data_IF_307865585030
#
_entry.id   IF_307865585030
#
_cell.length_a   1.000
_cell.length_b   1.000
_cell.length_c   1.000
_cell.angle_alpha   90.00
_cell.angle_beta   90.00
_cell.angle_gamma   90.00
#
_symmetry.space_group_name_H-M   'P 1'
#
loop_
_entity.id
_entity.type
_entity.pdbx_description
1 polymer ?
#
# COMPACT_ATOMS: atom_id res chain seq x y z
N UNK A 1 23.07 5.62 -3.96
CA UNK A 1 22.26 6.42 -3.21
C UNK A 1 21.31 5.81 -2.22
N UNK A 2 21.73 5.97 -1.38
CA UNK A 2 21.39 4.81 0.49
C UNK A 2 19.74 5.17 0.27
N UNK A 3 19.05 3.89 -0.05
CA UNK A 3 17.57 3.78 0.16
C UNK A 3 17.10 4.45 1.15
N UNK A 4 16.43 5.47 1.42
CA UNK A 4 15.72 6.08 1.77
C UNK A 4 14.72 5.72 2.66
N UNK A 5 15.10 5.19 4.21
CA UNK A 5 14.19 4.28 4.90
C UNK A 5 12.59 5.26 4.88
N UNK A 6 11.41 4.89 4.64
CA UNK A 6 10.10 5.28 4.38
C UNK A 6 9.69 5.77 5.88
N UNK A 7 9.22 7.04 5.97
CA UNK A 7 8.57 7.13 7.80
C UNK A 7 6.85 7.07 7.28
N UNK A 8 6.06 5.94 8.08
CA UNK A 8 4.95 5.62 7.33
C UNK A 8 3.86 5.96 8.65
N UNK A 9 2.55 6.53 8.11
CA UNK A 9 1.55 7.22 9.42
C UNK A 9 0.65 6.27 8.22
N UNK A 10 0.00 4.91 9.54
CA UNK A 10 -0.94 4.08 9.32
C UNK A 10 -2.47 4.91 9.47
N UNK A 11 -3.75 4.58 8.92
CA UNK A 11 -5.32 5.11 9.15
C UNK A 11 -6.10 4.20 9.15
N UNK A 12 -6.84 3.49 9.99
CA UNK A 12 -7.14 2.40 9.57
C UNK A 12 -8.64 2.86 10.04
N UNK A 13 -9.70 2.79 8.93
CA UNK A 13 -11.08 2.51 8.78
C UNK A 13 -11.46 1.21 9.51
N UNK A 14 -11.64 1.20 10.71
CA UNK A 14 -12.18 -0.41 10.70
C UNK A 14 -13.34 -0.73 10.69
N UNK A 15 -14.48 0.02 10.58
CA UNK A 15 -15.60 -0.24 10.22
C UNK A 15 -15.65 -0.96 8.67
N UNK A 16 -14.89 -0.14 7.57
CA UNK A 16 -15.39 -0.60 6.39
C UNK A 16 -14.45 -2.04 6.45
N UNK A 17 -13.38 -2.07 7.34
CA UNK A 17 -12.43 -3.61 6.88
C UNK A 17 -13.53 -4.68 7.63
N UNK A 18 -14.39 -4.34 9.01
CA UNK A 18 -14.95 -5.55 9.44
C UNK A 18 -16.25 -5.76 8.83
N UNK A 19 -16.46 -4.48 7.38
CA UNK A 19 -17.98 -5.45 6.62
C UNK A 19 -17.04 -6.19 5.69
N UNK A 20 -16.09 -5.80 5.68
CA UNK A 20 -15.52 -6.80 4.66
C UNK A 20 -15.22 -7.89 4.65
N UNK A 21 -15.30 -8.38 6.01
CA UNK A 21 -14.93 -9.54 6.67
C UNK A 21 -16.35 -10.70 7.07
N UNK A 22 -17.32 -9.91 6.72
CA UNK A 22 -18.68 -10.38 7.08
C UNK A 22 -19.07 -10.96 5.90
N UNK A 23 -18.97 -12.68 6.55
CA UNK A 23 -19.31 -13.75 5.44
C UNK A 23 -17.50 -14.46 4.89
N UNK A 24 -16.62 -14.04 5.42
CA UNK A 24 -15.50 -14.54 4.98
C UNK A 24 -14.91 -15.91 6.20
N UNK A 25 -14.27 -16.32 5.51
CA UNK A 25 -13.81 -17.28 6.77
C UNK A 25 -12.51 -17.35 7.01
N UNK A 26 -12.48 -16.20 7.62
CA UNK A 26 -11.20 -15.66 8.74
C UNK A 26 -11.61 -14.25 9.69
N UNK A 27 -10.85 -14.60 10.49
CA UNK A 27 -11.21 -13.53 11.31
C UNK A 27 -9.78 -11.77 11.05
N UNK A 28 -10.19 -10.33 10.92
CA UNK A 28 -9.09 -9.62 10.72
C UNK A 28 -7.48 -10.03 11.71
N UNK A 29 -6.67 -10.31 11.05
CA UNK A 29 -5.33 -10.18 11.63
C UNK A 29 -4.46 -9.08 11.65
N UNK A 30 -4.26 -7.90 12.31
CA UNK A 30 -3.55 -6.81 12.56
C UNK A 30 -2.37 -6.33 12.17
N UNK A 31 -1.57 -8.09 12.89
CA UNK A 31 -0.25 -8.75 12.81
C UNK A 31 0.12 -8.67 11.48
N UNK A 32 -0.27 -9.06 10.46
CA UNK A 32 -0.05 -9.45 8.88
C UNK A 32 -0.14 -7.66 8.32
N UNK A 33 -0.91 -7.37 8.63
CA UNK A 33 -0.51 -5.38 8.23
C UNK A 33 0.51 -5.15 8.25
N UNK A 34 0.48 -5.18 9.93
CA UNK A 34 1.45 -4.02 10.55
C UNK A 34 3.04 -4.90 9.86
N UNK A 35 3.16 -6.14 9.89
CA UNK A 35 4.01 -6.99 8.84
C UNK A 35 4.41 -6.54 7.66
N UNK A 36 3.90 -6.31 6.89
CA UNK A 36 3.47 -5.45 5.54
C UNK A 36 3.91 -4.40 5.59
N UNK A 37 3.35 -3.88 6.20
CA UNK A 37 3.48 -2.18 6.77
C UNK A 37 4.93 -2.09 6.97
N UNK A 38 6.09 -3.10 7.71
CA UNK A 38 7.24 -2.79 8.18
C UNK A 38 7.76 -3.10 7.22
N UNK A 39 7.67 -3.97 6.49
CA UNK A 39 8.16 -4.20 5.51
C UNK A 39 9.22 -2.92 4.35
N UNK A 40 7.82 -2.36 4.24
CA UNK A 40 7.91 -0.93 3.15
C UNK A 40 8.59 0.67 4.02
N UNK A 41 8.89 0.08 5.43
CA UNK A 41 9.58 1.57 6.05
C UNK A 41 8.86 1.57 7.71
N UNK A 42 9.22 2.42 8.06
CA UNK A 42 9.12 2.37 9.59
C UNK A 42 7.86 2.91 9.97
N UNK A 43 7.04 2.47 10.72
CA UNK A 43 5.55 3.11 11.23
C UNK A 43 5.86 3.69 12.57
N UNK A 44 5.29 5.07 12.44
CA UNK A 44 5.34 6.03 13.18
C UNK A 44 4.34 6.02 13.45
N UNK A 45 3.35 6.41 12.87
CA UNK A 45 1.75 6.19 13.50
C UNK A 45 1.08 5.53 13.30
N UNK A 46 -0.18 5.07 14.02
CA UNK A 46 -0.88 4.19 13.79
C UNK A 46 -2.16 4.18 14.68
N UNK A 47 -3.43 4.40 13.97
CA UNK A 47 -4.49 5.37 14.35
C UNK A 47 -5.95 4.22 13.53
N UNK A 48 -6.97 4.07 14.46
CA UNK A 48 -7.97 3.43 14.00
C UNK A 48 -8.95 3.64 14.33
N UNK A 49 -10.23 3.85 13.46
CA UNK A 49 -11.69 4.35 13.69
C UNK A 49 -12.71 3.26 13.62
N UNK A 50 -13.53 3.91 14.74
CA UNK A 50 -14.79 2.80 14.75
C UNK A 50 -15.72 3.38 16.22
N UNK A 51 -16.59 2.65 16.31
CA UNK A 51 -17.59 2.58 17.68
C UNK A 51 -16.90 1.14 18.45
N UNK A 52 -15.97 1.34 19.00
CA UNK A 52 -15.36 0.34 19.80
C UNK A 52 -16.28 -0.31 20.44
N UNK A 53 -17.54 0.02 20.91
CA UNK A 53 -18.41 -0.43 21.51
C UNK A 53 -19.09 -1.51 20.79
N UNK A 54 -18.80 -1.91 19.55
CA UNK A 54 -19.33 -2.94 18.39
C UNK A 54 -18.38 -4.10 18.23
N UNK A 55 -16.96 -3.32 18.49
CA UNK A 55 -15.76 -3.89 17.94
C UNK A 55 -15.05 -4.42 18.80
N UNK A 56 -15.34 -4.50 20.28
CA UNK A 56 -14.62 -4.63 21.03
C UNK A 56 -13.88 -6.01 21.53
N UNK A 57 -14.22 -6.88 20.96
CA UNK A 57 -13.07 -8.40 20.27
C UNK A 57 -11.80 -7.73 19.87
N UNK A 58 -12.08 -6.86 19.22
CA UNK A 58 -10.65 -6.60 18.83
C UNK A 58 -9.61 -5.66 19.36
N UNK A 59 -10.26 -4.97 20.24
CA UNK A 59 -9.50 -3.94 21.23
C UNK A 59 -8.21 -4.37 21.78
N UNK A 60 -8.17 -5.37 22.31
CA UNK A 60 -7.24 -6.24 22.93
C UNK A 60 -5.92 -6.20 21.90
N UNK A 61 -6.01 -6.90 20.52
CA UNK A 61 -4.76 -6.64 19.58
C UNK A 61 -4.90 -5.32 19.30
N UNK A 62 -5.48 -4.86 19.15
CA UNK A 62 -5.10 -3.54 18.81
C UNK A 62 -4.13 -2.98 19.75
N UNK A 63 -5.06 -2.86 21.06
CA UNK A 63 -3.80 -2.19 21.84
C UNK A 63 -2.40 -3.17 22.06
N UNK A 64 -2.36 -4.64 21.59
CA UNK A 64 -0.97 -4.76 21.96
C UNK A 64 0.03 -4.40 20.88
N UNK A 65 -0.82 -4.19 19.74
CA UNK A 65 -0.33 -3.84 18.40
C UNK A 65 0.20 -2.19 18.60
N UNK A 66 -0.26 -1.39 20.02
CA UNK A 66 0.11 0.10 20.02
C UNK A 66 -0.27 0.64 18.93
N UNK A 67 -1.63 0.62 18.57
CA UNK A 67 -2.40 1.16 17.60
C UNK A 67 -3.29 2.36 18.28
N UNK A 68 -3.61 3.30 18.48
CA UNK A 68 -4.45 4.32 19.61
C UNK A 68 -5.79 3.85 18.49
N UNK A 69 -6.58 3.69 19.54
CA UNK A 69 -8.10 3.47 18.73
C UNK A 69 -8.84 5.02 19.19
N UNK A 70 -9.18 5.52 18.43
CA UNK A 70 -10.21 6.85 18.22
C UNK A 70 -11.80 5.91 17.82
N UNK A 71 -12.15 6.36 19.28
CA UNK A 71 -13.50 6.17 19.49
C UNK A 71 -14.77 7.28 18.90
N UNK A 72 -15.18 6.70 17.98
CA UNK A 72 -16.00 7.32 17.06
C UNK A 72 -17.81 6.95 17.59
N UNK A 73 -18.55 7.33 18.19
CA UNK A 73 -19.90 6.95 18.58
C UNK A 73 -20.68 7.17 17.50
N UNK A 74 -21.67 6.16 17.29
CA UNK A 74 -23.16 6.52 16.28
C UNK A 74 -23.44 7.31 16.96
N UNK A 75 -23.99 8.44 16.50
CA UNK A 75 -25.41 9.38 16.47
C UNK A 75 -26.88 8.62 15.53
N UNK A 76 -27.83 8.49 16.53
CA UNK A 76 -28.82 7.96 15.47
C UNK A 76 -29.40 8.50 14.13
N UNK A 77 -28.99 9.73 14.05
CA UNK A 77 -29.63 10.41 12.51
C UNK A 77 -28.47 11.32 12.27
N UNK A 78 -27.09 11.49 12.10
CA UNK A 78 -26.43 12.05 10.94
C UNK A 78 -24.83 11.86 10.92
N UNK A 79 -24.56 10.28 11.44
CA UNK A 79 -23.11 9.65 11.71
C UNK A 79 -22.86 8.43 10.68
N UNK A 80 -23.18 8.61 9.14
CA UNK A 80 -22.96 6.92 8.96
C UNK A 80 -21.40 7.55 8.44
N UNK A 81 -20.77 8.64 8.05
CA UNK A 81 -19.64 9.40 7.76
C UNK A 81 -18.52 10.12 8.64
N UNK A 82 -19.26 10.10 10.08
CA UNK A 82 -18.35 10.66 11.08
C UNK A 82 -17.50 9.93 11.57
N UNK A 83 -16.42 8.55 10.62
CA UNK A 83 -14.86 8.07 10.89
C UNK A 83 -14.50 8.76 9.79
N UNK A 84 -15.30 8.62 8.75
CA UNK A 84 -14.42 8.86 7.89
C UNK A 84 -13.84 10.41 7.88
N UNK A 85 -15.05 11.50 8.02
CA UNK A 85 -14.22 12.98 8.48
C UNK A 85 -13.11 12.71 9.41
N UNK A 86 -13.61 12.33 10.40
CA UNK A 86 -12.31 12.53 11.50
C UNK A 86 -11.00 11.51 10.80
N UNK A 87 -10.84 10.59 9.90
CA UNK A 87 -9.72 9.79 9.73
C UNK A 87 -8.97 10.76 8.81
N UNK A 88 -10.05 11.76 7.84
CA UNK A 88 -9.26 12.45 6.55
C UNK A 88 -8.70 13.97 7.68
N UNK A 89 -9.52 14.70 8.92
CA UNK A 89 -8.98 15.41 9.12
C UNK A 89 -7.16 15.18 9.97
N UNK A 90 -7.59 14.28 10.52
CA UNK A 90 -5.91 13.79 11.28
C UNK A 90 -5.01 13.18 10.40
N UNK A 91 -5.38 12.37 9.42
CA UNK A 91 -4.53 12.26 7.98
C UNK A 91 -3.60 13.56 7.44
N UNK A 92 -4.85 14.51 7.29
CA UNK A 92 -4.29 15.75 6.95
C UNK A 92 -3.38 16.66 8.00
N UNK A 93 -3.67 16.76 9.08
CA UNK A 93 -3.22 17.49 10.42
C UNK A 93 -1.95 16.97 10.29
N UNK A 94 -1.71 15.57 10.05
CA UNK A 94 -0.36 14.75 10.24
C UNK A 94 0.02 15.06 9.03
N UNK A 95 -0.12 15.05 7.60
CA UNK A 95 0.41 15.36 6.56
C UNK A 95 1.16 16.85 6.56
N UNK A 96 0.54 17.82 6.98
CA UNK A 96 0.81 19.37 7.44
C UNK A 96 1.94 18.99 8.61
N UNK A 97 1.78 18.34 9.54
CA UNK A 97 2.60 19.18 10.64
C UNK A 97 3.84 18.28 10.66
N UNK A 98 4.16 16.88 9.84
CA UNK A 98 5.14 16.52 9.94
C UNK A 98 5.70 16.05 8.37
N UNK A 99 6.90 16.74 8.34
CA UNK A 99 7.34 16.45 7.41
C UNK A 99 8.39 15.09 7.20
N UNK A 100 8.88 14.90 8.30
CA UNK A 100 9.30 13.75 8.01
C UNK A 100 8.27 12.23 8.10
N UNK A 101 7.11 12.41 7.65
CA UNK A 101 6.47 11.67 7.28
C UNK A 101 6.61 11.44 6.07
N UNK A 102 6.40 10.65 5.12
CA UNK A 102 6.60 10.51 3.86
C UNK A 102 5.31 9.53 3.14
N UNK A 103 5.08 8.69 3.79
CA UNK A 103 4.01 7.92 3.32
C UNK A 103 2.79 7.81 4.37
N UNK A 104 1.81 7.60 3.90
CA UNK A 104 0.84 7.69 4.00
C UNK A 104 -0.32 6.19 4.00
N UNK A 105 -0.49 5.12 4.86
CA UNK A 105 -1.52 3.85 4.51
C UNK A 105 -2.88 4.42 4.99
N UNK A 106 -3.82 4.22 4.21
CA UNK A 106 -4.97 4.66 4.24
C UNK A 106 -5.59 2.61 4.16
N UNK A 107 -6.34 2.73 5.05
CA UNK A 107 -6.84 1.21 5.49
C UNK A 107 -8.06 1.10 5.38
N UNK A 108 -8.83 1.37 3.51
CA UNK A 108 -10.12 0.98 3.71
C UNK A 108 -10.39 0.66 2.19
N UNK A 109 -11.53 0.09 1.85
CA UNK A 109 -12.22 0.27 0.57
C UNK A 109 -13.01 0.99 -0.04
N UNK A 110 -13.15 2.49 0.42
CA UNK A 110 -14.18 2.74 0.43
C UNK A 110 -13.43 3.93 -0.68
N UNK A 111 -14.32 3.97 -1.65
CA UNK A 111 -14.30 5.51 -2.60
C UNK A 111 -14.22 6.84 -1.78
N UNK A 112 -15.13 6.85 -0.84
CA UNK A 112 -14.96 8.51 -0.02
C UNK A 112 -14.16 8.84 0.33
N UNK A 113 -12.97 8.04 0.63
CA UNK A 113 -11.48 8.61 0.69
C UNK A 113 -10.55 8.78 -0.63
N UNK A 114 -11.23 8.66 -1.80
CA UNK A 114 -10.08 9.38 -2.78
C UNK A 114 -10.24 10.69 -3.22
N UNK A 115 -10.59 11.74 -2.46
CA UNK A 115 -10.32 13.06 -2.55
C UNK A 115 -9.06 13.61 -1.23
N UNK A 116 -9.11 12.06 -0.13
CA UNK A 116 -8.13 12.63 0.38
C UNK A 116 -6.78 11.91 0.05
N UNK A 117 -6.69 10.94 -0.49
CA UNK A 117 -5.45 10.51 -1.20
C UNK A 117 -4.95 11.61 -2.40
N UNK A 118 -5.70 11.87 -3.18
CA UNK A 118 -5.69 13.36 -4.23
C UNK A 118 -5.00 14.49 -3.55
N UNK A 119 -5.54 14.35 -2.38
CA UNK A 119 -4.81 15.60 -2.00
C UNK A 119 -3.50 15.37 -0.85
N UNK A 120 -3.26 14.10 -0.28
CA UNK A 120 -1.78 13.43 0.31
C UNK A 120 -0.95 13.69 -0.97
N UNK A 121 -1.36 12.84 -2.14
CA UNK A 121 -0.48 13.27 -3.49
C UNK A 121 -0.21 14.65 -3.66
N UNK A 122 -1.19 15.94 -3.85
CA UNK A 122 -0.34 17.66 -3.99
C UNK A 122 0.64 17.85 -2.63
N UNK A 123 0.19 17.06 -1.74
CA UNK A 123 1.38 17.50 -0.42
C UNK A 123 3.06 16.89 -0.67
N UNK A 124 2.71 16.16 -1.54
CA UNK A 124 4.39 15.32 -1.91
C UNK A 124 4.34 14.01 -1.24
N UNK A 125 3.09 13.68 -0.96
CA UNK A 125 2.98 12.28 -0.04
C UNK A 125 2.75 10.88 -0.45
N UNK A 126 3.68 10.39 -0.82
CA UNK A 126 3.39 8.75 -1.15
C UNK A 126 1.83 8.06 -0.54
N UNK A 127 1.30 7.47 -1.40
CA UNK A 127 -0.26 7.03 -0.45
C UNK A 127 -0.58 5.58 -1.07
N UNK A 128 -0.63 4.76 0.10
CA UNK A 128 -0.52 3.08 -0.08
C UNK A 128 -1.88 3.35 0.25
N UNK A 129 -2.78 2.87 -0.40
CA UNK A 129 -4.26 1.90 0.04
C UNK A 129 -3.68 0.06 0.45
N UNK A 130 -4.86 -0.03 1.56
CA UNK A 130 -4.46 -1.35 1.98
C UNK A 130 -6.40 -2.00 2.09
N UNK A 131 -6.96 -2.36 1.17
CA UNK A 131 -8.25 -2.99 1.38
C UNK A 131 -8.66 -4.80 1.22
N UNK A 132 -9.75 -4.75 1.38
CA UNK A 132 -10.13 -6.48 1.30
C UNK A 132 -10.76 -6.19 -0.55
N UNK A 133 -10.52 -7.70 -1.11
CA UNK A 133 -10.86 -7.43 -2.44
C UNK A 133 -12.21 -7.20 -3.09
N UNK A 134 -12.81 -8.09 -2.11
CA UNK A 134 -14.66 -7.49 -2.35
C UNK A 134 -15.35 -6.36 -2.12
N UNK A 135 -14.48 -5.37 -1.04
CA UNK A 135 -15.14 -4.45 -0.64
C UNK A 135 -14.50 -3.14 -1.18
N UNK A 136 -13.23 -3.34 -1.86
CA UNK A 136 -12.53 -2.19 -2.86
C UNK A 136 -13.24 -1.50 -3.77
N UNK A 137 -13.37 -0.29 -3.78
CA UNK A 137 -13.66 0.48 -4.89
C UNK A 137 -12.52 0.69 -6.14
N UNK A 138 -12.77 0.36 -7.10
CA UNK A 138 -11.98 1.06 -8.12
C UNK A 138 -11.33 2.50 -8.36
N UNK A 139 -11.86 2.96 -8.09
CA UNK A 139 -11.35 4.63 -7.96
C UNK A 139 -10.58 4.42 -6.78
N UNK A 140 -10.58 4.06 -5.75
CA UNK A 140 -10.03 4.30 -4.66
C UNK A 140 -8.36 3.67 -5.23
N UNK A 141 -8.69 2.59 -5.34
CA UNK A 141 -7.28 1.54 -6.05
C UNK A 141 -6.42 2.62 -6.87
N UNK A 142 -7.61 2.81 -7.56
CA UNK A 142 -6.24 3.49 -9.20
C UNK A 142 -5.92 4.53 -8.61
N UNK A 143 -6.51 5.66 -7.90
CA UNK A 143 -5.98 7.11 -7.22
C UNK A 143 -4.77 6.43 -6.39
N UNK A 144 -4.78 5.56 -5.60
CA UNK A 144 -3.59 5.59 -4.78
C UNK A 144 -2.23 5.27 -5.67
N UNK A 145 -0.83 5.06 -5.03
CA UNK A 145 0.33 4.78 -5.57
C UNK A 145 0.59 3.89 -5.96
N UNK A 146 -0.01 3.02 -4.69
CA UNK A 146 0.26 1.71 -4.70
C UNK A 146 -1.12 1.41 -3.51
N UNK A 147 -1.54 -0.38 -4.00
CA UNK A 147 -2.70 -0.79 -3.42
C UNK A 147 -2.49 -2.03 -2.78
N UNK A 148 -2.85 -2.50 -2.13
CA UNK A 148 -2.33 -4.30 -1.61
C UNK A 148 -3.77 -4.48 -0.78
N UNK A 149 -3.88 -5.31 -1.77
CA UNK A 149 -5.33 -6.38 -0.86
C UNK A 149 -4.98 -7.27 0.18
N UNK A 150 -5.72 -7.41 1.09
CA UNK A 150 -5.73 -7.90 2.72
C UNK A 150 -5.35 -9.34 2.32
N UNK A 151 -5.74 -10.08 1.45
CA UNK A 151 -6.18 -11.67 1.09
C UNK A 151 -4.29 -11.78 0.32
N UNK A 152 -4.05 -11.00 -0.42
CA UNK A 152 -2.37 -10.82 -0.66
C UNK A 152 -1.50 -11.28 0.64
N UNK A 153 -1.73 -9.93 1.72
CA UNK A 153 -0.86 -10.30 2.76
C UNK A 153 -1.25 -11.67 3.65
N UNK A 154 -2.34 -11.78 3.43
CA UNK A 154 -2.50 -13.84 4.21
C UNK A 154 -2.41 -14.59 3.53
N UNK A 155 -2.37 -14.86 2.21
CA UNK A 155 -1.71 -15.44 1.32
C UNK A 155 0.02 -16.17 1.19
N UNK A 156 0.64 -15.38 1.84
CA UNK A 156 1.73 -15.08 2.37
C UNK A 156 2.20 -16.42 3.10
N UNK A 157 2.01 -17.38 2.96
CA UNK A 157 2.80 -18.39 3.36
C UNK A 157 4.35 -17.88 3.32
N UNK A 158 5.11 -17.99 3.97
CA UNK A 158 6.61 -17.97 4.16
C UNK A 158 7.23 -19.24 3.81
N UNK A 159 7.32 -19.71 2.74
CA UNK A 159 7.98 -21.31 2.54
C UNK A 159 9.13 -20.78 3.06
N UNK A 160 9.59 -20.84 4.62
CA UNK A 160 10.66 -20.94 5.19
C UNK A 160 10.95 -22.56 4.48
N UNK A 161 12.27 -22.30 4.33
CA UNK A 161 12.99 -23.93 3.84
C UNK A 161 12.75 -24.20 5.06
N UNK A 162 12.92 -25.96 5.08
CA UNK A 162 13.01 -27.04 6.28
C UNK A 162 13.93 -27.38 6.80
N UNK A 163 13.95 -26.17 8.14
CA UNK A 163 15.73 -26.10 8.93
C UNK A 163 15.58 -27.28 9.85
N UNK A 164 16.90 -27.98 9.30
CA UNK A 164 17.64 -29.19 10.46
C UNK A 164 16.83 -29.56 11.87
N UNK A 165 15.57 -30.24 12.03
CA UNK A 165 15.09 -30.37 13.38
C UNK A 165 15.96 -29.86 14.46
N UNK A 166 17.25 -30.67 14.50
CA UNK A 166 18.54 -30.86 15.28
C UNK A 166 19.01 -29.43 15.76
N UNK A 167 18.87 -28.59 14.95
CA UNK A 167 19.68 -27.22 14.73
C UNK A 167 18.69 -26.39 16.11
N UNK A 168 20.07 -25.72 16.78
CA UNK A 168 19.34 -25.01 17.76
C UNK A 168 18.40 -24.21 17.93
N UNK A 169 17.07 -23.91 18.63
CA UNK A 169 15.68 -23.19 18.12
C UNK A 169 16.20 -21.49 18.12
N UNK A 170 17.23 -20.93 18.95
CA UNK A 170 17.71 -19.62 18.94
C UNK A 170 18.79 -19.55 17.47
N UNK A 171 19.35 -20.51 16.15
CA UNK A 171 19.83 -20.23 15.09
C UNK A 171 18.84 -20.27 13.82
N UNK A 172 17.66 -21.65 14.73
CA UNK A 172 16.38 -21.44 13.54
C UNK A 172 15.89 -20.10 13.63
N UNK A 173 15.71 -19.60 14.87
CA UNK A 173 14.58 -18.05 14.86
C UNK A 173 15.72 -17.40 13.58
N UNK A 174 16.72 -17.34 14.01
CA UNK A 174 18.10 -16.53 13.60
C UNK A 174 17.52 -16.41 11.31
N UNK A 175 17.51 -17.85 11.61
CA UNK A 175 17.27 -17.92 9.55
C UNK A 175 16.32 -17.94 9.29
N UNK A 176 14.97 -18.12 10.03
CA UNK A 176 14.01 -17.74 9.78
C UNK A 176 13.18 -16.46 9.09
N UNK A 177 14.16 -15.11 10.32
CA UNK A 177 14.11 -13.90 10.11
C UNK A 177 14.94 -13.45 9.49
N UNK A 178 15.88 -13.92 8.46
CA UNK A 178 16.85 -13.72 7.44
C UNK A 178 15.65 -13.89 6.72
N UNK A 179 15.40 -15.37 6.30
CA UNK A 179 14.51 -15.73 4.89
C UNK A 179 13.31 -14.66 4.81
N UNK A 180 12.86 -13.96 6.23
CA UNK A 180 11.78 -13.05 6.15
C UNK A 180 11.86 -12.37 5.41
N UNK A 181 13.17 -11.56 6.10
CA UNK A 181 13.98 -10.37 5.45
C UNK A 181 14.04 -10.45 3.73
N UNK A 182 14.77 -11.24 3.49
CA UNK A 182 14.87 -11.41 2.06
C UNK A 182 13.41 -11.09 1.45
N UNK A 183 12.31 -12.10 1.72
CA UNK A 183 11.07 -12.18 1.04
C UNK A 183 10.87 -11.15 1.18
N UNK A 184 10.96 -10.43 1.80
CA UNK A 184 10.43 -9.04 1.94
C UNK A 184 10.39 -7.96 0.93
N UNK A 185 12.34 -7.81 0.83
CA UNK A 185 13.25 -7.26 -0.20
C UNK A 185 12.35 -7.50 -1.36
N UNK A 186 12.68 -8.96 -1.66
CA UNK A 186 11.99 -9.57 -2.96
C UNK A 186 11.20 -8.55 -3.51
N UNK A 187 10.20 -8.85 -2.42
CA UNK A 187 8.52 -8.65 -2.79
C UNK A 187 8.40 -6.79 -3.00
N UNK A 188 9.67 -5.84 -2.38
CA UNK A 188 10.10 -4.62 -3.16
C UNK A 188 10.63 -4.04 -4.34
N UNK A 189 11.06 -5.90 -5.09
CA UNK A 189 11.59 -6.18 -6.10
C UNK A 189 13.11 -5.29 -6.15
N UNK A 190 13.59 -5.63 -5.49
CA UNK A 190 15.14 -5.92 -4.98
C UNK A 190 15.71 -7.09 -5.37
N UNK A 191 16.44 -6.75 -6.54
CA UNK A 191 17.14 -8.07 -7.30
C UNK A 191 18.44 -8.18 -6.56
N UNK A 192 19.43 -7.78 -6.27
CA UNK A 192 20.23 -7.62 -5.44
C UNK A 192 20.08 -6.78 -4.06
N UNK A 193 20.59 -8.25 -2.97
CA UNK A 193 20.22 -7.86 -1.50
C UNK A 193 21.21 -7.66 -1.22
N UNK A 194 21.46 -6.37 -0.47
CA UNK A 194 23.21 -5.99 0.10
C UNK A 194 23.16 -6.63 1.91
N UNK A 195 24.07 -6.84 2.65
CA UNK A 195 24.19 -7.74 3.91
C UNK A 195 23.43 -6.27 4.51
N UNK A 196 23.70 -5.19 4.26
CA UNK A 196 23.22 -4.12 4.60
C UNK A 196 21.71 -4.11 5.09
N UNK A 197 21.52 -3.94 3.47
CA UNK A 197 19.82 -3.72 3.72
C UNK A 197 19.25 -4.82 4.22
N UNK A 198 19.21 -5.94 4.33
CA UNK A 198 18.83 -7.48 4.69
C UNK A 198 19.27 -7.30 6.32
N UNK A 199 20.15 -6.93 6.79
CA UNK A 199 19.91 -6.71 8.35
C UNK A 199 19.27 -5.53 8.61
N UNK A 200 18.92 -4.54 8.13
CA UNK A 200 18.53 -3.25 8.41
C UNK A 200 16.72 -3.71 8.35
N UNK A 201 16.09 -4.52 7.16
CA UNK A 201 15.09 -5.09 7.21
C UNK A 201 14.96 -6.19 8.41
N UNK A 202 16.08 -7.06 8.96
CA UNK A 202 15.57 -7.91 10.13
C UNK A 202 15.34 -6.83 11.20
N UNK A 203 16.22 -5.80 11.51
CA UNK A 203 16.12 -5.18 12.49
C UNK A 203 14.64 -4.85 12.36
N UNK A 204 13.74 -3.95 11.69
CA UNK A 204 12.65 -3.44 10.95
C UNK A 204 11.53 -4.65 11.27
N UNK A 205 11.52 -5.57 11.03
CA UNK A 205 10.70 -7.21 11.86
C UNK A 205 11.00 -6.93 13.15
N UNK A 206 12.20 -7.55 13.54
CA UNK A 206 12.38 -7.75 15.08
C UNK A 206 13.09 -6.50 15.54
N UNK A 207 13.18 -5.47 16.34
CA UNK A 207 14.01 -4.63 16.29
C UNK A 207 14.79 -5.56 18.00
N UNK A 208 14.44 -6.33 18.52
CA UNK A 208 15.15 -6.74 19.77
C UNK A 208 16.68 -8.14 19.19
N UNK A 209 16.71 -7.91 16.99
CA UNK A 209 17.25 -8.98 16.87
C UNK A 209 19.09 -8.39 16.98
N UNK A 210 19.92 -9.37 17.50
CA UNK A 210 21.14 -9.32 17.58
C UNK A 210 21.84 -10.83 17.46
N UNK A 211 22.72 -10.65 16.67
CA UNK A 211 23.59 -11.80 16.22
C UNK A 211 23.96 -12.69 17.09
N UNK A 212 24.76 -11.99 18.03
CA UNK A 212 25.62 -12.62 19.49
C UNK A 212 24.54 -13.45 20.11
N UNK A 213 23.41 -13.22 20.37
CA UNK A 213 22.24 -13.79 21.14
C UNK A 213 22.11 -15.14 20.25
N UNK A 214 21.93 -15.29 19.21
CA UNK A 214 21.82 -16.24 18.11
C UNK A 214 23.00 -16.84 18.09
N UNK A 215 23.98 -16.77 18.37
CA UNK A 215 25.14 -17.81 18.60
C UNK A 215 26.02 -17.14 17.14
N UNK A 216 25.78 -16.09 16.49
CA UNK A 216 26.97 -15.69 15.76
C UNK A 216 27.78 -14.43 15.93
N UNK A 217 29.06 -14.31 15.79
CA UNK A 217 30.09 -13.42 16.20
C UNK A 217 29.71 -12.12 15.03
N UNK A 218 29.61 -11.96 14.33
CA UNK A 218 29.13 -11.06 12.99
C UNK A 218 27.46 -11.73 12.48
N UNK A 219 27.05 -10.62 11.45
CA UNK A 219 26.32 -10.53 10.59
C UNK A 219 26.54 -11.52 9.67
N UNK A 220 27.57 -11.06 9.04
CA UNK A 220 28.72 -12.11 7.73
C UNK A 220 28.39 -13.63 8.03
N UNK A 221 28.96 -14.01 9.46
CA UNK A 221 28.75 -15.23 10.24
C UNK A 221 27.62 -15.76 10.06
N UNK A 222 26.39 -15.21 9.88
CA UNK A 222 24.77 -16.01 9.76
C UNK A 222 24.77 -15.60 8.52
N UNK A 223 25.29 -15.44 7.50
CA UNK A 223 25.16 -15.27 5.70
C UNK A 223 25.85 -16.36 5.57
N UNK A 224 27.23 -16.44 6.09
CA UNK A 224 27.94 -17.91 5.66
C UNK A 224 27.59 -19.22 6.25
N UNK A 225 26.44 -19.40 7.58
CA UNK A 225 26.55 -20.84 7.94
C UNK A 225 24.77 -20.92 7.37
N UNK A 226 24.32 -19.73 6.81
CA UNK A 226 22.71 -19.65 5.75
C UNK A 226 23.38 -20.33 4.46
N UNK A 227 24.47 -19.57 3.51
CA UNK A 227 25.24 -20.51 2.64
C UNK A 227 25.33 -21.97 2.96
N UNK A 228 26.26 -22.27 4.03
CA UNK A 228 26.07 -23.97 4.09
C UNK A 228 25.17 -24.54 4.35
N UNK A 229 24.32 -23.98 4.89
CA UNK A 229 22.83 -24.61 5.07
C UNK A 229 22.53 -24.72 3.30
N UNK A 230 22.40 -24.24 2.72
CA UNK A 230 22.25 -23.89 1.42
C UNK A 230 20.90 -23.57 1.41
N UNK A 231 20.47 -22.24 2.31
CA UNK A 231 19.54 -21.34 2.01
C UNK A 231 19.57 -20.30 0.82
N UNK A 232 20.70 -19.89 0.73
CA UNK A 232 20.79 -18.81 -0.04
C UNK A 232 22.39 -18.93 -1.15
N UNK A 233 22.87 -18.16 -1.68
CA UNK A 233 23.98 -18.01 -2.78
C UNK A 233 24.27 -16.46 -2.15
N UNK A 234 25.45 -17.04 -1.65
CA UNK A 234 26.58 -15.27 -1.73
C UNK A 234 27.63 -14.90 -2.63
N UNK A 235 27.54 -13.46 -3.17
CA UNK A 235 28.78 -13.35 -4.24
C UNK A 235 29.30 -12.04 -3.34
N UNK A 236 31.14 -11.85 -3.56
CA UNK A 236 31.44 -10.82 -2.98
C UNK A 236 31.44 -9.60 -3.59
N UNK A 237 31.29 -8.49 -3.21
CA UNK A 237 31.35 -7.15 -3.86
C UNK A 237 32.47 -6.71 -4.52
N UNK A 238 33.09 -6.87 -5.52
CA UNK A 238 34.74 -6.43 -5.42
C UNK A 238 35.19 -4.99 -4.75
N UNK A 239 33.99 -4.05 -4.68
CA UNK A 239 34.20 -2.62 -4.97
C UNK A 239 34.15 -2.63 -3.16
N UNK A 240 33.20 -2.86 -2.74
CA UNK A 240 32.85 -2.51 -1.20
C UNK A 240 33.36 -3.68 -0.21
N UNK A 241 33.70 -5.14 -0.65
CA UNK A 241 33.91 -6.54 0.32
C UNK A 241 32.58 -7.17 0.47
N UNK A 242 31.54 -6.39 0.53
CA UNK A 242 30.38 -6.83 1.09
C UNK A 242 29.84 -7.77 0.64
N UNK A 243 29.42 -8.88 1.92
CA UNK A 243 28.10 -9.75 0.95
C UNK A 243 27.15 -9.23 0.23
N UNK A 244 26.70 -9.77 -1.18
CA UNK A 244 25.87 -9.88 -1.44
C UNK A 244 24.67 -11.28 -1.67
N UNK A 245 23.60 -11.07 -1.74
CA UNK A 245 22.76 -12.46 -1.52
C UNK A 245 21.95 -12.37 -2.95
N UNK A 246 22.50 -13.50 -3.64
CA UNK A 246 22.03 -13.37 -5.31
C UNK A 246 20.98 -13.52 -5.46
N UNK A 247 20.53 -15.54 -4.67
CA UNK A 247 19.73 -16.15 -4.89
C UNK A 247 19.23 -16.95 -3.66
N UNK A 248 18.17 -17.18 -2.91
CA UNK A 248 17.82 -17.99 -2.27
C UNK A 248 16.72 -18.70 -2.31
N UNK A 249 15.95 -19.85 -1.04
CA UNK A 249 14.95 -20.33 -1.64
C UNK A 249 14.69 -21.10 -2.65
N UNK A 250 13.40 -20.87 -3.03
CA UNK A 250 12.86 -21.72 -3.91
C UNK A 250 13.79 -21.11 -5.40
N UNK A 251 14.27 -20.13 -5.37
CA UNK A 251 15.22 -19.74 -6.95
C UNK A 251 16.67 -19.94 -6.88
N UNK A 252 17.21 -20.76 -5.57
CA UNK A 252 18.21 -21.85 -5.68
C UNK A 252 17.48 -22.92 -6.67
N UNK A 253 16.79 -23.76 -6.42
CA UNK A 253 16.14 -25.37 -7.30
C UNK A 253 15.57 -24.52 -8.83
N UNK A 254 15.70 -23.30 -9.10
CA UNK A 254 15.53 -23.20 -10.56
C UNK A 254 16.38 -23.13 -11.55
N UNK A 255 17.04 -23.26 -12.81
CA UNK A 255 17.91 -22.83 -13.42
C UNK A 255 18.03 -21.41 -13.94
N UNK A 256 19.52 -20.79 -13.46
CA UNK A 256 20.48 -19.57 -13.85
C UNK A 256 19.79 -19.11 -15.24
N UNK A 257 18.83 -18.56 -15.37
CA UNK A 257 18.48 -17.40 -16.60
C UNK A 257 19.85 -16.68 -16.43
N UNK A 258 20.70 -16.89 -17.06
CA UNK A 258 22.34 -16.22 -17.40
C UNK A 258 21.51 -14.81 -18.33
N UNK A 259 22.16 -13.56 -17.32
CA UNK A 259 21.87 -12.82 -17.57
C UNK A 259 23.24 -12.65 -18.72
N UNK A 260 22.97 -12.81 -20.14
CA UNK A 260 23.68 -12.62 -20.91
C UNK A 260 24.09 -11.04 -21.42
N UNK A 261 25.14 -10.67 -20.36
CA UNK A 261 26.24 -9.92 -20.68
C UNK A 261 27.15 -10.40 -22.06
N UNK A 262 26.79 -9.58 -23.33
CA UNK A 262 27.38 -9.84 -24.77
C UNK A 262 28.78 -9.57 -24.26
N UNK A 263 29.74 -10.76 -24.18
CA UNK A 263 31.55 -10.54 -24.41
C UNK A 263 31.53 -10.48 -25.79
N UNK A 264 31.62 -8.80 -26.44
CA UNK A 264 31.77 -8.92 -27.67
C UNK A 264 33.13 -9.61 -28.04
N UNK A 265 32.86 -10.73 -29.07
CA UNK A 265 34.21 -11.59 -29.43
C UNK A 265 34.27 -10.38 -30.89
N UNK A 266 35.93 -10.24 -30.69
CA UNK A 266 36.40 -9.32 -31.96
C UNK A 266 36.51 -10.51 -32.74
N UNK A 267 35.50 -11.14 -33.83
CA UNK A 267 36.20 -11.93 -34.67
C UNK A 267 37.22 -10.63 -36.19
N UNK A 268 38.48 -11.07 -35.63
CA UNK A 268 39.09 -10.68 -36.80
C UNK A 268 39.11 -11.22 -38.27
N UNK A 269 39.06 -10.44 -39.10
CA UNK A 269 39.46 -10.87 -40.42
C UNK A 269 40.00 -11.26 -41.47
N UNK A 270 40.02 -12.43 -41.64
CA UNK A 270 40.62 -12.64 -42.95
C UNK A 270 40.14 -12.73 -44.07
N UNK A 271 40.42 -12.26 -44.92
CA UNK A 271 40.68 -12.21 -46.23
C UNK A 271 40.71 -13.79 -47.33
N UNK A 272 40.15 -13.90 -47.91
CA UNK A 272 40.67 -14.63 -49.26
C UNK A 272 39.58 -14.41 -50.54
N UNK A 273 40.06 -14.05 -51.81
CA UNK A 273 39.43 -13.86 -52.85
C UNK A 273 39.26 -15.11 -54.01
N UNK A 274 38.55 -14.71 -54.85
CA UNK A 274 37.94 -15.76 -56.05
C UNK A 274 36.38 -15.95 -56.40
N UNK A 275 35.72 -15.49 -57.53
CA UNK A 275 36.14 -15.31 -58.66
C UNK A 275 34.70 -15.14 -58.99
N UNK A 276 34.14 -14.40 -60.06
CA UNK A 276 33.09 -14.41 -60.73
C UNK A 276 33.16 -15.36 -62.29
N UNK A 277 31.98 -15.16 -63.27
CA UNK A 277 31.38 -14.47 -63.16
C UNK A 277 30.44 -15.10 -63.81
N UNK A 278 29.03 -14.12 -64.61
CA UNK A 278 28.52 -13.99 -65.37
C UNK A 278 27.03 -14.68 -66.06
N UNK A 279 26.17 -14.00 -66.29
CA UNK A 279 25.17 -14.46 -67.43
C UNK A 279 23.50 -14.81 -66.99
N UNK A 280 22.74 -13.33 -67.13
CA UNK A 280 21.78 -13.17 -68.37
C UNK A 280 20.33 -13.83 -68.05
N UNK A 281 19.44 -12.96 -68.12
CA UNK A 281 18.53 -12.91 -68.70
C UNK A 281 16.88 -12.60 -68.07
N UNK A 282 16.59 -11.56 -68.03
CA UNK A 282 15.49 -10.87 -68.98
C UNK A 282 14.03 -11.79 -68.73
N UNK A 283 13.39 -11.23 -68.32
CA UNK A 283 12.26 -9.99 -69.27
C UNK A 283 11.12 -9.90 -68.58
N UNK A 284 10.62 -9.08 -68.58
CA UNK A 284 9.24 -8.12 -68.70
C UNK A 284 7.76 -8.48 -67.87
N UNK A 285 7.45 -7.32 -67.47
CA UNK A 285 6.24 -6.40 -68.11
C UNK A 285 5.34 -6.03 -67.19
N UNK A 286 5.43 -5.10 -66.73
CA UNK A 286 4.17 -4.20 -67.22
C UNK A 286 2.73 -4.72 -66.44
N UNK A 287 2.55 -3.40 -65.20
CA UNK A 287 1.71 -2.00 -65.44
C UNK A 287 1.35 -1.22 -64.11
N UNK A 288 1.82 -0.46 -63.83
CA UNK A 288 0.86 0.99 -62.65
C UNK A 288 -0.25 0.98 -64.37
N UNK A 289 -1.53 1.81 -64.03
CA UNK A 289 -1.26 3.26 -63.18
C UNK A 289 -2.10 3.45 -62.08
N UNK A 290 -1.88 4.29 -61.27
CA UNK A 290 -2.31 5.82 -61.44
C UNK A 290 -3.77 5.83 -61.31
N UNK A 291 -4.23 6.15 -60.19
CA UNK A 291 -5.01 7.69 -59.92
C UNK A 291 -5.50 8.20 -58.81
N UNK A 292 -5.01 9.37 -58.27
CA UNK A 292 -5.84 10.21 -57.64
C UNK A 292 -6.68 10.97 -58.82
N UNK A 293 -7.37 12.43 -58.02
CA UNK A 293 -8.07 12.72 -56.86
C UNK A 293 -9.57 13.62 -57.01
N UNK A 294 -10.07 13.84 -55.90
CA UNK A 294 -11.15 15.27 -56.16
C UNK A 294 -12.63 14.79 -55.25
N UNK A 295 -12.97 14.76 -54.46
CA UNK A 295 -13.60 16.65 -54.29
C UNK A 295 -14.86 16.82 -54.91
N UNK A 296 -15.55 17.81 -53.55
CA UNK A 296 -16.97 18.28 -53.77
C UNK A 296 -17.65 17.21 -52.99
N UNK A 297 -18.59 18.05 -52.00
CA UNK A 297 -19.12 19.25 -51.45
C UNK A 297 -20.12 19.05 -50.49
N UNK A 298 -19.80 19.89 -49.82
CA UNK A 298 -21.70 20.36 -49.03
C UNK A 298 -22.22 21.05 -49.78
N UNK A 299 -23.21 21.18 -50.05
CA UNK A 299 -23.90 22.33 -48.78
C UNK A 299 -25.45 22.13 -48.25
N UNK A 300 -25.85 22.11 -47.27
CA UNK A 300 -26.82 23.43 -46.88
C UNK A 300 -28.16 22.84 -46.65
N UNK A 301 -28.99 23.18 -45.26
CA UNK A 301 -30.59 23.68 -45.99
C UNK A 301 -31.28 22.63 -45.31
N UNK A 302 -33.00 23.04 -44.61
CA UNK A 302 -33.35 24.06 -43.93
C UNK A 302 -34.63 22.96 -43.64
N UNK A 303 -34.58 23.80 -42.22
CA UNK A 303 -35.96 24.03 -41.76
C UNK A 303 -37.24 22.48 -41.76
N UNK A 304 -37.81 22.96 -41.11
CA UNK A 304 -39.12 23.42 -40.30
C UNK A 304 -39.68 22.67 -39.22
N UNK A 305 -39.83 23.11 -38.07
CA UNK A 305 -41.37 23.46 -37.16
C UNK A 305 -42.11 22.62 -37.40
N UNK A 306 -42.88 22.44 -36.29
CA UNK A 306 -43.65 22.33 -35.35
C UNK A 306 -43.62 21.66 -33.95
N UNK A 307 -43.61 22.60 -32.93
CA UNK A 307 -44.68 23.00 -32.03
C UNK A 307 -45.68 22.45 -31.76
N UNK A 308 -46.00 22.08 -30.32
CA UNK A 308 -47.33 21.41 -29.31
C UNK A 308 -46.70 21.19 -28.07
N UNK A 309 -46.31 22.36 -27.17
CA UNK A 309 -47.47 22.65 -25.78
C UNK A 309 -48.79 23.00 -26.45
N UNK A 310 -50.09 22.51 -25.46
CA UNK A 310 -50.07 23.19 -24.22
C UNK A 310 -50.91 22.41 -23.11
N UNK A 311 -51.24 23.59 -21.50
CA UNK A 311 -51.88 23.52 -21.21
C UNK A 311 -52.71 22.50 -19.92
N UNK A 312 -51.87 23.19 -18.58
CA UNK A 312 -53.10 24.10 -17.65
C UNK A 312 -54.34 22.90 -17.32
N UNK A 313 -53.76 22.68 -15.36
CA UNK A 313 -54.37 23.90 -14.90
C UNK A 313 -53.97 23.24 -13.31
N UNK A 314 -53.50 24.32 -12.61
CA UNK A 314 -54.76 25.37 -11.44
C UNK A 314 -55.46 24.89 -10.76
N UNK A 315 -55.26 24.50 -9.54
CA UNK A 315 -55.67 25.38 -8.68
C UNK A 315 -55.11 25.88 -6.97
N UNK A 316 -55.87 27.27 -7.43
CA UNK A 316 -54.57 27.49 -5.56
C UNK A 316 -55.64 26.88 -4.83
N UNK A 317 -55.97 27.48 -3.36
CA UNK A 317 -56.40 27.40 -2.20
C UNK A 317 -55.27 28.28 -1.16
N UNK A 318 -55.03 29.31 -0.78
CA UNK A 318 -54.92 30.52 0.13
C UNK A 318 -55.84 30.05 1.74
N UNK A 319 -55.05 30.30 2.50
CA UNK A 319 -55.36 30.71 3.73
C UNK A 319 -54.99 29.95 4.80
N UNK A 320 -54.28 30.69 5.93
CA UNK A 320 -54.70 30.29 7.28
C UNK A 320 -53.60 30.58 7.94
N UNK A 321 -53.28 32.01 8.88
CA UNK A 321 -52.76 32.37 9.66
C UNK A 321 -53.66 32.04 11.07
N UNK A 322 -52.80 31.10 12.01
CA UNK A 322 -53.27 30.92 13.30
C UNK A 322 -52.46 31.04 14.56
N UNK A 323 -52.35 31.64 15.72
CA UNK A 323 -51.27 31.89 16.39
C UNK A 323 -50.97 30.64 17.14
N UNK A 324 -49.57 31.49 17.04
CA UNK A 324 -48.57 30.52 18.09
C UNK A 324 -48.99 30.33 19.91
N UNK A 325 -48.97 29.00 19.88
CA UNK A 325 -49.03 28.43 20.99
C UNK A 325 -47.56 28.77 22.05
N UNK A 326 -47.77 29.10 22.94
CA UNK A 326 -46.36 28.90 23.90
C UNK A 326 -46.80 27.65 24.73
N UNK A 327 -45.92 26.94 24.71
CA UNK A 327 -45.31 25.76 25.71
C UNK A 327 -44.94 26.04 27.62
N UNK A 328 -45.67 25.42 27.97
CA UNK A 328 -45.03 26.23 29.78
C UNK A 328 -43.87 25.73 29.93
N UNK A 329 -43.08 26.78 30.60
CA UNK A 329 -41.78 26.92 31.11
C UNK A 329 -42.02 25.71 32.48
N UNK A 330 -41.19 24.99 33.02
CA UNK A 330 -41.45 23.99 34.27
C UNK A 330 -40.32 24.94 35.11
N UNK A 331 -40.99 25.32 35.98
CA UNK A 331 -40.08 25.77 37.20
C UNK A 331 -39.31 24.98 38.11
N UNK A 332 -38.26 24.68 38.38
CA UNK A 332 -37.12 24.05 39.91
C UNK A 332 -36.22 23.39 39.22
N UNK A 333 -35.26 24.48 38.81
CA UNK A 333 -33.27 23.43 39.84
C UNK A 333 -32.81 25.07 40.15
N UNK A 334 -32.36 23.90 41.88
CA UNK A 334 -31.53 25.69 42.53
C UNK A 334 -30.65 25.94 41.81
N UNK A 335 -29.40 27.12 41.55
CA UNK A 335 -28.18 26.95 41.28
C UNK A 335 -27.22 26.68 41.75
N UNK A 336 -26.07 25.57 41.28
CA UNK A 336 -25.73 24.45 42.13
C UNK A 336 -24.26 26.07 41.74
N UNK A 337 -23.86 25.98 43.22
CA UNK A 337 -22.63 26.68 43.95
C UNK A 337 -21.20 25.98 43.22
N UNK A 338 -20.64 26.74 42.34
CA UNK A 338 -19.45 26.22 42.60
C UNK A 338 -18.29 27.27 43.53
N UNK A 339 -18.18 26.14 44.42
CA UNK A 339 -16.90 26.32 45.63
C UNK A 339 -15.42 26.19 44.57
N UNK A 340 -14.87 27.37 44.19
CA UNK A 340 -13.28 27.22 44.04
C UNK A 340 -12.68 27.17 45.56
N UNK A 341 -12.39 25.89 45.57
CA UNK A 341 -11.12 25.77 46.60
C UNK A 341 -9.86 25.24 45.80
N UNK A 342 -9.40 26.51 45.29
CA UNK A 342 -7.85 26.10 44.72
C UNK A 342 -6.89 25.81 45.43
N UNK A 343 -6.27 24.25 45.66
CA UNK A 343 -4.95 24.29 46.39
C UNK A 343 -4.13 24.34 45.68
N UNK A 344 -2.69 24.80 46.38
CA UNK A 344 -1.48 25.05 45.32
C UNK A 344 -0.61 23.49 45.53
N UNK A 345 0.07 23.19 44.12
CA UNK A 345 1.00 22.60 43.97
C UNK A 345 2.33 22.68 44.83
N UNK A 346 2.74 20.97 45.70
CA UNK A 346 3.74 21.60 46.33
C UNK A 346 5.15 21.53 45.34
N UNK A 347 5.92 22.65 45.44
CA UNK A 347 7.34 23.10 44.72
C UNK A 347 8.28 21.86 45.54
N UNK A 348 9.05 20.79 44.93
CA UNK A 348 10.49 20.13 44.89
C UNK A 348 10.62 20.10 43.63
#
# INVERSE_FOLDING_TARGET
MADQEHSLALFIDFENLALGFQGARGRFDVGRVLKRMVEKGKIVVKKAYADWNRYSSYTEQLHEAAIELIQIPRRAQTGKNSADIRLCVDAMDLAYSKEHIDTVVVVSGDSDFSPLVSKLKELGKHVIGLGMQPSTSELLRDNCDEFIYYEDVEAVNTDVPKLDPQMPELKKKAHTLLMEAMTALRRENKVRLWSSMIKDTMKRLKPSFNETYHGYSTFSALLEDAQQLGLLELETDDRSGTYVVTRFGDELTSPSAETGETRSRSRSRNRSRRGGPSRDRESRREGAPEETPADHGAPSETADLDDREPRRSRTRRRSGLGPRAESPVDPKLPPETFDEEFLPWPEE
#
